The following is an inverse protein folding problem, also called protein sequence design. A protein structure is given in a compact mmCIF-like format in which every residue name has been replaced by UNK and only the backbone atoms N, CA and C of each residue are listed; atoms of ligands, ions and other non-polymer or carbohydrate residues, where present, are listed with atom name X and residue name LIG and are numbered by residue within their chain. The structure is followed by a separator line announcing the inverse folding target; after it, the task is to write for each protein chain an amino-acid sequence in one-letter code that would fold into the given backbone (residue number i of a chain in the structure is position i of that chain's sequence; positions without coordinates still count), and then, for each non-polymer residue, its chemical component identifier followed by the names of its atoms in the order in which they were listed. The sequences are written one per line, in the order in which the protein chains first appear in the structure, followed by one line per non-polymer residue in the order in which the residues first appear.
data_IF_685210247564
#
_entry.id   IF_685210247564
#
_cell.length_a   1.000
_cell.length_b   1.000
_cell.length_c   1.000
_cell.angle_alpha   90.00
_cell.angle_beta   90.00
_cell.angle_gamma   90.00
#
_symmetry.space_group_name_H-M   'P 1'
#
loop_
_entity.id
_entity.type
_entity.pdbx_description
1 polymer ?
#
# COMPACT_ATOMS: atom_id res chain seq x y z
N UNK A 1 45.22 9.62 -72.02
CA UNK A 1 44.60 10.67 -72.30
C UNK A 1 43.70 11.16 -70.66
N UNK A 2 43.53 11.74 -70.54
CA UNK A 2 43.22 12.06 -68.88
C UNK A 2 41.50 11.69 -68.57
N UNK A 3 41.43 11.19 -67.36
CA UNK A 3 40.00 10.38 -66.94
C UNK A 3 39.94 11.97 -65.77
N UNK A 4 38.65 12.42 -66.34
CA UNK A 4 37.87 13.28 -64.75
C UNK A 4 37.36 13.36 -63.92
N UNK A 5 37.90 13.20 -63.05
CA UNK A 5 37.24 12.74 -61.56
C UNK A 5 36.24 14.02 -61.47
N UNK A 6 35.34 13.77 -60.66
CA UNK A 6 34.08 14.69 -60.52
C UNK A 6 34.04 14.34 -59.04
N UNK A 7 34.51 15.24 -58.57
CA UNK A 7 33.97 15.73 -56.70
C UNK A 7 32.57 15.97 -56.57
N UNK A 8 32.05 14.70 -55.66
CA UNK A 8 30.41 15.18 -54.97
C UNK A 8 30.60 14.78 -53.41
N UNK A 9 30.74 16.37 -53.25
CA UNK A 9 31.28 16.82 -51.48
C UNK A 9 30.22 15.60 -50.88
N UNK A 10 30.69 15.24 -49.65
CA UNK A 10 30.12 14.24 -48.45
C UNK A 10 28.99 15.87 -48.05
N UNK A 11 27.80 14.78 -47.41
CA UNK A 11 26.92 15.57 -46.62
C UNK A 11 27.21 15.18 -45.71
N UNK A 12 27.80 16.19 -44.81
CA UNK A 12 27.96 16.11 -43.09
C UNK A 12 26.58 15.25 -42.48
N UNK A 13 27.04 14.28 -41.79
CA UNK A 13 25.89 13.73 -41.29
C UNK A 13 25.75 14.48 -39.60
N UNK A 14 25.07 15.81 -39.74
CA UNK A 14 24.35 16.69 -38.57
C UNK A 14 23.65 16.00 -37.59
N UNK A 15 22.89 14.98 -37.84
CA UNK A 15 21.73 15.22 -37.23
C UNK A 15 21.28 14.00 -35.76
N UNK A 16 22.42 13.27 -35.69
CA UNK A 16 22.02 12.17 -34.12
C UNK A 16 22.46 13.00 -33.11
N UNK A 17 23.29 13.44 -32.67
CA UNK A 17 23.68 14.32 -31.32
C UNK A 17 22.18 14.94 -30.55
N UNK A 18 21.75 16.43 -31.57
CA UNK A 18 21.08 16.61 -30.91
C UNK A 18 19.45 15.87 -31.04
N UNK A 19 19.25 14.77 -31.68
CA UNK A 19 17.80 13.86 -31.41
C UNK A 19 18.38 13.35 -29.95
N UNK A 20 19.00 12.53 -29.34
CA UNK A 20 19.98 12.11 -28.46
C UNK A 20 20.06 12.43 -27.31
N UNK A 21 20.35 14.01 -27.40
CA UNK A 21 20.50 14.81 -26.06
C UNK A 21 18.90 15.48 -25.90
N UNK A 22 17.82 15.83 -26.82
CA UNK A 22 16.52 15.59 -26.88
C UNK A 22 15.67 14.73 -26.03
N UNK A 23 15.68 13.60 -26.03
CA UNK A 23 15.37 12.38 -25.73
C UNK A 23 15.61 12.26 -24.23
N UNK A 24 17.11 12.06 -23.82
CA UNK A 24 17.61 12.34 -22.52
C UNK A 24 16.87 13.15 -21.83
N UNK A 25 17.14 14.29 -21.93
CA UNK A 25 16.08 15.57 -21.80
C UNK A 25 14.97 15.55 -21.62
N UNK A 26 14.35 14.66 -22.12
CA UNK A 26 12.57 14.58 -21.90
C UNK A 26 12.88 13.04 -20.68
N UNK A 27 13.31 12.26 -21.23
CA UNK A 27 13.13 11.50 -20.15
C UNK A 27 13.30 11.73 -18.61
N UNK A 28 14.59 12.56 -18.55
CA UNK A 28 14.87 13.20 -17.34
C UNK A 28 13.70 13.98 -16.66
N UNK A 29 12.63 14.60 -17.55
CA UNK A 29 11.70 15.38 -17.26
C UNK A 29 10.67 14.68 -16.73
N UNK A 30 10.56 13.38 -17.66
CA UNK A 30 9.20 12.46 -17.20
C UNK A 30 9.60 12.01 -15.46
N UNK A 31 10.80 11.37 -15.62
CA UNK A 31 11.06 10.89 -14.39
C UNK A 31 11.34 11.67 -13.19
N UNK A 32 11.56 13.21 -13.61
CA UNK A 32 11.39 14.27 -12.31
C UNK A 32 9.76 14.49 -12.38
N UNK A 33 8.86 14.44 -12.75
CA UNK A 33 7.57 14.48 -12.70
C UNK A 33 6.90 13.56 -12.29
N UNK A 34 7.09 12.05 -12.63
CA UNK A 34 7.11 10.94 -11.72
C UNK A 34 7.14 10.83 -10.31
N UNK A 35 8.10 11.04 -10.22
CA UNK A 35 8.76 11.61 -8.86
C UNK A 35 8.09 12.52 -7.34
N UNK A 36 7.78 13.71 -8.16
CA UNK A 36 6.86 14.60 -7.65
C UNK A 36 5.68 14.25 -7.01
N UNK A 37 5.26 13.26 -8.20
CA UNK A 37 3.36 12.68 -7.89
C UNK A 37 3.61 11.99 -6.69
N UNK A 38 5.15 10.82 -7.27
CA UNK A 38 5.18 10.00 -5.72
C UNK A 38 4.77 10.33 -4.42
N UNK A 39 6.21 11.43 -4.23
CA UNK A 39 6.45 12.37 -2.96
C UNK A 39 4.55 13.13 -2.61
N UNK A 40 3.79 13.66 -3.12
CA UNK A 40 2.72 14.35 -2.96
C UNK A 40 1.68 13.21 -2.88
N UNK A 41 1.79 12.02 -3.25
CA UNK A 41 1.27 10.78 -3.04
C UNK A 41 1.80 10.60 -1.37
N UNK A 42 2.68 10.48 -1.39
CA UNK A 42 3.66 9.84 0.19
C UNK A 42 3.04 11.37 1.12
N UNK A 43 3.23 12.23 0.78
CA UNK A 43 2.93 12.94 1.76
C UNK A 43 1.16 13.51 2.24
N UNK A 44 0.41 13.17 1.35
CA UNK A 44 -1.11 13.32 1.14
C UNK A 44 -1.51 11.88 2.11
N UNK A 45 -0.79 10.81 1.89
CA UNK A 45 -0.92 9.76 2.78
C UNK A 45 -0.73 9.68 4.08
N UNK A 46 0.35 10.21 4.45
CA UNK A 46 1.45 10.05 5.85
C UNK A 46 -0.13 11.86 6.59
N UNK A 47 -0.76 12.40 6.01
CA UNK A 47 -1.72 13.70 6.06
C UNK A 47 -2.59 13.20 6.80
N UNK A 48 -3.03 12.11 5.80
CA UNK A 48 -4.82 11.01 6.22
C UNK A 48 -4.17 10.27 7.69
N UNK A 49 -2.54 9.50 7.71
CA UNK A 49 -2.63 8.61 8.97
C UNK A 49 -2.87 10.26 9.75
N UNK A 50 -2.56 11.15 9.81
CA UNK A 50 -2.36 12.12 11.26
C UNK A 50 -3.42 12.43 11.44
N UNK A 51 -4.16 12.60 10.25
CA UNK A 51 -5.96 12.98 10.61
C UNK A 51 -6.50 11.81 11.21
N UNK A 52 -6.65 10.59 10.62
CA UNK A 52 -7.15 9.58 11.22
C UNK A 52 -6.42 8.99 12.57
N UNK A 53 -5.38 9.54 13.32
CA UNK A 53 -4.56 9.01 14.43
C UNK A 53 -5.23 10.75 14.70
N UNK A 54 -5.53 11.48 14.69
CA UNK A 54 -6.17 12.21 15.66
C UNK A 54 -7.58 12.79 15.81
N UNK A 55 -8.81 11.89 14.97
CA UNK A 55 -9.70 11.82 15.31
C UNK A 55 -10.22 10.47 15.87
N UNK A 56 -9.05 9.66 15.82
CA UNK A 56 -9.06 8.59 16.87
C UNK A 56 -7.58 7.80 17.21
N UNK A 57 -8.12 8.41 18.36
CA UNK A 57 -6.19 8.48 19.45
C UNK A 57 -6.36 6.89 19.80
N UNK A 58 -7.57 6.79 20.29
CA UNK A 58 -7.11 5.54 20.72
C UNK A 58 -6.98 4.25 19.58
N UNK A 59 -7.15 4.87 18.61
CA UNK A 59 -6.66 3.41 17.28
C UNK A 59 -4.96 3.93 17.11
N UNK A 60 -4.63 4.74 17.11
CA UNK A 60 -2.94 5.54 16.73
C UNK A 60 -2.11 4.36 17.19
N UNK A 61 -1.65 3.72 18.21
CA UNK A 61 -0.69 2.81 18.71
C UNK A 61 -0.88 1.44 19.24
N UNK A 62 -0.34 0.39 18.96
CA UNK A 62 -0.48 -0.35 18.96
C UNK A 62 -1.16 -1.74 18.95
N UNK A 63 -0.61 -3.22 18.09
CA UNK A 63 -1.29 -4.18 17.94
C UNK A 63 -1.60 -4.91 19.25
N UNK A 64 -0.84 -4.85 20.29
CA UNK A 64 -0.81 -5.24 21.68
C UNK A 64 -2.13 -4.75 22.29
N UNK A 65 -3.06 -3.68 21.92
CA UNK A 65 -4.27 -3.97 22.10
C UNK A 65 -5.22 -4.61 21.98
N UNK A 66 -5.72 -5.24 23.77
CA UNK A 66 -6.30 -6.83 23.56
C UNK A 66 -7.80 -6.60 22.92
N UNK A 67 -8.07 -5.69 22.76
CA UNK A 67 -9.31 -5.60 21.81
C UNK A 67 -8.79 -5.87 20.42
N UNK A 68 -8.37 -4.94 19.85
CA UNK A 68 -7.74 -5.20 18.25
C UNK A 68 -7.60 -6.61 18.04
N UNK A 69 -6.69 -7.11 19.04
CA UNK A 69 -5.79 -8.82 18.96
C UNK A 69 -7.51 -9.74 19.01
N UNK A 70 -8.46 -9.47 19.62
CA UNK A 70 -10.01 -10.25 19.62
C UNK A 70 -10.42 -10.06 18.67
N UNK A 71 -10.74 -8.82 18.12
CA UNK A 71 -11.27 -8.17 16.84
C UNK A 71 -10.45 -9.47 15.42
N UNK A 72 -9.36 -9.48 15.58
CA UNK A 72 -8.39 -9.90 14.19
C UNK A 72 -8.45 -11.48 14.64
N UNK A 73 -8.44 -12.09 15.89
CA UNK A 73 -8.60 -13.28 15.91
C UNK A 73 -9.06 -13.97 17.35
N UNK A 74 -10.17 -14.19 17.92
CA UNK A 74 -11.09 -14.17 18.92
C UNK A 74 -10.91 -15.54 19.99
N UNK A 75 -9.91 -16.56 18.87
CA UNK A 75 -9.68 -17.95 19.17
C UNK A 75 -8.62 -18.05 19.71
N UNK A 76 -7.28 -17.02 20.34
CA UNK A 76 -5.91 -17.34 20.19
C UNK A 76 -5.65 -16.17 21.37
N UNK A 77 -6.75 -15.48 21.61
CA UNK A 77 -6.45 -13.92 22.48
C UNK A 77 -6.67 -14.69 24.04
N UNK A 78 -5.80 -14.05 24.85
CA UNK A 78 -5.95 -14.22 26.46
C UNK A 78 -7.39 -13.56 26.88
N UNK A 79 -8.40 -14.25 27.38
CA UNK A 79 -9.66 -13.61 27.62
C UNK A 79 -9.35 -12.05 28.80
N UNK A 80 -8.16 -12.87 29.77
CA UNK A 80 -7.72 -11.92 30.54
C UNK A 80 -7.14 -10.56 30.36
N UNK A 81 -6.74 -10.35 29.50
CA UNK A 81 -6.38 -9.40 29.13
C UNK A 81 -7.69 -8.38 28.06
N UNK A 82 -8.45 -8.47 27.84
CA UNK A 82 -9.70 -7.84 27.59
C UNK A 82 -10.15 -7.16 28.60
N UNK A 83 -11.36 -5.80 27.92
CA UNK A 83 -12.21 -5.94 29.30
C UNK A 83 -13.04 -6.77 30.01
N UNK A 84 -13.35 -6.34 31.56
CA UNK A 84 -14.03 -7.51 31.81
C UNK A 84 -15.68 -7.95 31.66
N UNK A 85 -16.34 -6.10 31.05
CA UNK A 85 -17.40 -6.15 30.15
C UNK A 85 -17.60 -7.40 28.93
N UNK A 86 -16.60 -7.44 28.58
CA UNK A 86 -16.67 -8.32 27.15
C UNK A 86 -15.69 -10.16 26.98
N UNK A 87 -15.31 -10.17 28.33
CA UNK A 87 -14.71 -11.42 28.76
C UNK A 87 -15.88 -12.92 29.44
N UNK A 88 -16.96 -12.37 29.44
CA UNK A 88 -17.87 -13.68 29.59
C UNK A 88 -18.28 -13.95 28.00
N UNK A 89 -18.68 -13.14 26.98
CA UNK A 89 -18.95 -12.98 25.87
C UNK A 89 -17.55 -13.62 24.68
N UNK A 90 -16.78 -13.67 25.34
CA UNK A 90 -15.40 -13.77 24.45
C UNK A 90 -15.37 -15.64 24.82
N UNK A 91 -15.66 -15.56 25.96
CA UNK A 91 -15.33 -16.96 26.59
C UNK A 91 -16.45 -17.85 25.69
N UNK A 92 -17.24 -17.67 25.64
CA UNK A 92 -18.89 -18.49 25.37
C UNK A 92 -18.35 -18.23 23.69
N UNK A 93 -17.86 -17.09 23.19
CA UNK A 93 -17.28 -17.82 21.85
C UNK A 93 -16.15 -18.13 21.14
N UNK A 94 -15.24 -18.34 21.82
CA UNK A 94 -14.27 -19.41 22.42
C UNK A 94 -14.68 -20.48 22.39
N UNK A 95 -15.81 -21.12 23.64
CA UNK A 95 -15.94 -22.67 23.55
C UNK A 95 -17.22 -22.88 22.27
N UNK A 96 -17.41 -22.03 21.64
CA UNK A 96 -18.53 -22.49 20.46
C UNK A 96 -17.10 -23.00 19.37
N UNK A 97 -17.08 -24.43 19.05
CA UNK A 97 -16.48 -25.37 18.30
C UNK A 97 -17.40 -25.08 16.65
N UNK A 98 -18.55 -24.54 16.53
CA UNK A 98 -19.27 -24.32 15.23
C UNK A 98 -18.42 -22.73 15.08
N UNK A 99 -18.24 -21.93 15.86
CA UNK A 99 -18.26 -20.92 15.97
C UNK A 99 -16.35 -20.37 15.26
N UNK A 100 -15.70 -21.60 15.86
CA UNK A 100 -13.90 -22.03 15.25
C UNK A 100 -13.98 -22.12 14.41
N UNK A 101 -14.96 -23.41 13.84
CA UNK A 101 -15.12 -24.17 12.59
C UNK A 101 -15.22 -23.13 11.40
N UNK A 102 -16.55 -22.20 11.51
CA UNK A 102 -16.58 -21.46 10.80
C UNK A 102 -15.69 -20.14 10.17
N UNK A 103 -14.96 -20.02 11.94
CA UNK A 103 -13.61 -18.58 11.75
C UNK A 103 -12.78 -19.22 10.67
N UNK A 104 -12.17 -20.83 10.99
CA UNK A 104 -10.99 -20.77 10.15
C UNK A 104 -11.85 -21.36 8.30
N UNK A 105 -12.99 -21.33 8.32
CA UNK A 105 -13.39 -21.53 6.55
C UNK A 105 -13.31 -20.35 5.78
N UNK A 106 -13.60 -18.74 6.79
CA UNK A 106 -14.01 -18.12 6.08
C UNK A 106 -13.38 -16.55 6.32
N UNK A 107 -13.89 -15.77 5.58
CA UNK A 107 -13.00 -14.16 5.87
C UNK A 107 -13.07 -13.72 6.95
N UNK A 108 -12.55 -12.80 7.71
CA UNK A 108 -12.47 -12.03 8.68
C UNK A 108 -14.32 -11.04 8.62
N UNK A 109 -14.56 -10.74 7.76
CA UNK A 109 -15.44 -9.85 7.87
C UNK A 109 -16.40 -10.59 7.75
N UNK A 110 -16.87 -11.68 7.00
CA UNK A 110 -17.68 -12.83 6.94
C UNK A 110 -18.12 -13.33 8.19
N UNK A 111 -17.24 -13.58 8.82
CA UNK A 111 -17.39 -13.94 10.19
C UNK A 111 -18.13 -13.25 11.09
N UNK A 112 -17.72 -12.24 11.10
CA UNK A 112 -18.20 -11.34 12.20
C UNK A 112 -19.82 -10.47 11.67
N UNK A 113 -20.11 -10.13 10.45
CA UNK A 113 -21.03 -10.36 9.88
C UNK A 113 -22.62 -11.12 9.90
N UNK A 114 -21.50 -12.71 9.90
CA UNK A 114 -22.66 -13.58 10.30
C UNK A 114 -22.91 -13.84 12.13
N UNK A 115 -21.89 -13.55 12.83
CA UNK A 115 -21.56 -13.98 14.09
C UNK A 115 -23.15 -12.60 14.51
N UNK A 116 -23.25 -11.57 14.06
CA UNK A 116 -23.99 -10.56 14.81
C UNK A 116 -25.53 -10.44 14.23
N UNK A 117 -25.85 -11.54 13.59
CA UNK A 117 -27.63 -11.63 13.04
C UNK A 117 -27.80 -12.90 13.82
#
# INVERSE_FOLDING_TARGET
MRNRGSDKKGKEGGGGRGYLEKKENMIVGDNSMINNIQDCVVSHLESLTQELTRYFPEYSTDETDPIRRMIRNPFIVDVMTVPDDIQEELIELQNDTSCKDNFTGGNLEEFWCKSLS
#
